data_IF_147417753625
#
_entry.id   IF_147417753625
#
_cell.length_a   1.000
_cell.length_b   1.000
_cell.length_c   1.000
_cell.angle_alpha   90.00
_cell.angle_beta   90.00
_cell.angle_gamma   90.00
#
_symmetry.space_group_name_H-M   'P 1'
#
loop_
_entity.id
_entity.type
_entity.pdbx_description
1 polymer ?
#
# COMPACT_ATOMS: atom_id res chain seq x y z
N UNK A 1 37.83 -16.17 -7.97
CA UNK A 1 36.92 -15.62 -7.87
C UNK A 1 35.40 -16.12 -7.09
N UNK A 2 35.33 -16.19 -5.66
CA UNK A 2 34.47 -16.40 -4.85
C UNK A 2 33.13 -16.71 -5.75
N UNK A 3 32.60 -18.27 -5.71
CA UNK A 3 31.49 -18.53 -6.34
C UNK A 3 29.90 -17.85 -5.74
N UNK A 4 29.43 -16.80 -6.33
CA UNK A 4 28.33 -16.06 -5.85
C UNK A 4 26.98 -17.08 -5.41
N UNK A 5 26.25 -16.81 -4.43
CA UNK A 5 25.58 -18.37 -3.60
C UNK A 5 24.21 -17.67 -3.62
N UNK A 6 23.10 -17.72 -4.24
CA UNK A 6 21.77 -17.22 -4.97
C UNK A 6 21.12 -18.50 -4.12
N UNK A 7 20.06 -17.67 -2.96
CA UNK A 7 19.37 -18.30 -1.81
C UNK A 7 17.91 -17.87 -2.50
N UNK A 8 16.93 -18.61 -3.23
CA UNK A 8 15.82 -18.40 -3.65
C UNK A 8 14.81 -19.15 -2.44
N UNK A 9 13.93 -17.85 -2.06
CA UNK A 9 13.05 -18.75 -0.86
C UNK A 9 11.21 -18.39 -1.30
N UNK A 10 11.01 -19.64 -1.30
CA UNK A 10 9.64 -19.40 -1.60
C UNK A 10 8.79 -19.65 0.77
N UNK A 11 8.08 -18.55 0.94
CA UNK A 11 7.21 -18.19 1.73
C UNK A 11 5.76 -18.48 1.80
N UNK A 12 5.93 -19.46 2.99
CA UNK A 12 4.61 -20.00 3.30
C UNK A 12 4.38 -19.65 4.56
N UNK A 13 3.03 -19.75 5.46
CA UNK A 13 2.31 -18.85 6.78
C UNK A 13 3.16 -19.53 7.62
N UNK A 14 3.76 -20.77 7.72
CA UNK A 14 4.56 -21.42 8.84
C UNK A 14 5.83 -22.12 8.71
N UNK A 15 6.35 -22.10 7.64
CA UNK A 15 7.61 -22.31 7.18
C UNK A 15 7.80 -21.52 5.94
N UNK A 16 9.35 -21.86 5.56
CA UNK A 16 9.51 -21.64 3.74
C UNK A 16 10.56 -22.95 3.39
N UNK A 17 10.57 -22.98 1.90
CA UNK A 17 11.45 -23.93 1.41
C UNK A 17 12.81 -22.98 1.01
N UNK A 18 13.65 -23.35 0.77
CA UNK A 18 14.89 -22.64 0.50
C UNK A 18 15.36 -24.03 -0.71
N UNK A 19 16.12 -23.18 -1.91
CA UNK A 19 16.98 -23.52 -2.60
C UNK A 19 18.02 -22.76 -2.96
N UNK A 20 19.58 -23.31 -2.66
CA UNK A 20 20.84 -22.22 -2.91
C UNK A 20 21.48 -22.45 -4.06
N UNK A 21 21.70 -22.25 -4.75
CA UNK A 21 22.85 -22.16 -6.34
C UNK A 21 23.73 -21.21 -6.35
N UNK A 22 24.72 -21.89 -6.71
CA UNK A 22 25.94 -21.06 -6.99
C UNK A 22 26.77 -21.43 -8.37
N UNK A 23 26.27 -22.28 -9.03
CA UNK A 23 26.14 -21.95 -10.62
C UNK A 23 24.56 -22.29 -11.63
N UNK A 24 24.79 -22.15 -12.64
CA UNK A 24 23.45 -22.28 -13.43
C UNK A 24 24.15 -24.23 -13.87
N UNK A 25 22.78 -24.59 -13.80
CA UNK A 25 23.10 -26.06 -14.14
C UNK A 25 22.06 -26.72 -15.01
N UNK A 26 21.93 -28.00 -15.43
CA UNK A 26 21.22 -28.18 -16.17
C UNK A 26 19.54 -27.92 -16.29
N UNK A 27 18.29 -28.51 -16.73
CA UNK A 27 17.07 -28.09 -16.96
C UNK A 27 16.55 -28.27 -15.52
N UNK A 28 15.73 -27.13 -15.14
CA UNK A 28 15.69 -27.41 -13.65
C UNK A 28 14.10 -28.16 -13.37
N UNK A 29 13.87 -28.95 -14.31
CA UNK A 29 12.95 -30.66 -13.65
C UNK A 29 14.10 -31.51 -13.27
N UNK A 30 15.04 -31.78 -14.53
CA UNK A 30 15.88 -32.78 -13.62
C UNK A 30 16.84 -32.15 -12.31
N UNK A 31 17.03 -31.00 -12.61
CA UNK A 31 17.55 -30.19 -10.81
C UNK A 31 16.38 -31.29 -9.82
N UNK A 32 15.27 -30.53 -10.05
CA UNK A 32 14.29 -31.07 -9.33
C UNK A 32 14.50 -32.11 -8.72
N UNK A 33 15.00 -33.31 -9.60
CA UNK A 33 14.28 -34.81 -9.36
C UNK A 33 15.83 -35.55 -8.96
N UNK A 34 16.66 -34.82 -9.49
CA UNK A 34 17.81 -35.27 -8.67
C UNK A 34 18.67 -34.75 -7.55
N UNK A 35 18.06 -33.51 -7.49
CA UNK A 35 18.77 -32.30 -6.28
C UNK A 35 17.47 -32.09 -5.69
N UNK A 36 16.92 -32.84 -5.81
CA UNK A 36 15.33 -32.19 -4.72
C UNK A 36 15.60 -32.33 -3.31
N UNK A 37 16.60 -33.17 -3.04
CA UNK A 37 16.43 -33.52 -1.17
C UNK A 37 17.69 -32.63 -0.73
N UNK A 38 18.14 -31.34 -1.49
CA UNK A 38 19.04 -30.15 -1.08
C UNK A 38 18.03 -28.99 -0.86
N UNK A 39 17.00 -28.96 -1.74
CA UNK A 39 16.23 -27.70 -1.34
C UNK A 39 15.52 -28.28 -0.13
N UNK A 40 16.00 -27.70 0.84
CA UNK A 40 15.14 -27.65 2.39
C UNK A 40 14.17 -26.71 2.82
N UNK A 41 12.91 -27.65 3.92
CA UNK A 41 12.19 -26.81 4.61
C UNK A 41 12.70 -26.56 5.53
N UNK A 42 12.68 -25.11 6.31
CA UNK A 42 12.43 -24.64 7.62
C UNK A 42 11.76 -23.88 8.33
N UNK A 43 11.73 -23.59 9.42
CA UNK A 43 10.82 -22.93 10.47
C UNK A 43 11.25 -21.65 10.81
N UNK A 44 10.07 -20.16 10.82
CA UNK A 44 10.87 -19.06 11.43
C UNK A 44 11.01 -19.14 13.07
N UNK A 45 11.77 -20.00 13.37
CA UNK A 45 12.75 -19.96 14.73
C UNK A 45 14.20 -20.18 14.74
N UNK A 46 14.84 -19.92 15.61
CA UNK A 46 16.03 -19.63 16.04
C UNK A 46 16.82 -20.54 15.34
N UNK A 47 16.42 -22.14 15.30
CA UNK A 47 17.43 -22.93 14.41
C UNK A 47 17.79 -23.11 12.61
N UNK A 48 15.84 -22.45 12.55
CA UNK A 48 15.65 -22.51 11.08
C UNK A 48 16.13 -20.75 10.35
N UNK A 49 16.36 -19.73 10.99
CA UNK A 49 17.06 -18.41 10.88
C UNK A 49 18.90 -18.87 10.77
N UNK A 50 19.61 -19.67 11.65
CA UNK A 50 20.73 -20.14 11.81
C UNK A 50 21.12 -20.95 10.88
N UNK A 51 20.53 -21.81 10.45
CA UNK A 51 20.72 -22.79 9.49
C UNK A 51 20.51 -21.77 7.69
N UNK A 52 19.78 -21.46 7.99
CA UNK A 52 19.32 -20.13 6.50
C UNK A 52 20.99 -18.93 6.32
N UNK A 53 20.81 -18.63 7.17
CA UNK A 53 22.50 -17.59 7.50
C UNK A 53 23.79 -18.20 7.89
N UNK A 54 24.06 -19.26 7.83
CA UNK A 54 25.09 -20.35 7.64
C UNK A 54 25.09 -20.65 6.47
N UNK A 55 24.10 -20.72 5.25
CA UNK A 55 24.25 -20.79 3.74
C UNK A 55 25.37 -20.01 3.17
N UNK A 56 25.80 -18.64 3.54
CA UNK A 56 26.59 -17.96 3.20
C UNK A 56 26.51 -17.32 2.05
N UNK A 57 25.00 -17.25 1.98
CA UNK A 57 24.26 -16.91 0.56
C UNK A 57 24.25 -15.08 0.41
N UNK A 58 24.96 -15.00 -1.10
CA UNK A 58 25.20 -13.30 -1.37
C UNK A 58 24.01 -12.60 -1.35
N UNK A 59 23.18 -13.18 -2.02
CA UNK A 59 21.60 -12.80 -2.86
C UNK A 59 20.67 -13.80 -2.05
N UNK A 60 19.21 -13.04 -1.40
CA UNK A 60 18.17 -14.09 -1.38
C UNK A 60 17.30 -13.49 -2.31
N UNK A 61 16.68 -14.32 -2.93
CA UNK A 61 15.25 -13.94 -4.10
C UNK A 61 14.17 -14.27 -3.30
N UNK A 62 12.87 -12.99 -3.23
CA UNK A 62 11.80 -13.83 -2.69
C UNK A 62 10.50 -13.20 -3.51
N UNK A 63 9.14 -13.70 -2.99
CA UNK A 63 8.01 -12.61 -3.93
C UNK A 63 7.59 -11.87 -2.66
N UNK A 64 6.79 -11.01 -2.99
CA UNK A 64 6.21 -10.24 -1.82
C UNK A 64 4.94 -10.79 -1.42
N UNK A 65 4.59 -12.14 -1.81
CA UNK A 65 3.63 -12.43 -0.90
C UNK A 65 3.83 -12.80 0.45
N UNK A 66 2.68 -12.35 1.62
CA UNK A 66 2.59 -12.81 3.02
C UNK A 66 4.08 -12.05 3.15
N UNK A 67 3.90 -10.33 3.09
CA UNK A 67 4.67 -9.68 3.57
C UNK A 67 5.48 -9.80 5.15
N UNK A 68 4.33 -10.25 5.93
CA UNK A 68 4.36 -10.39 7.31
C UNK A 68 5.31 -11.64 7.58
N UNK A 69 4.69 -12.47 6.96
CA UNK A 69 5.87 -14.16 6.79
C UNK A 69 6.96 -13.77 6.29
N UNK A 70 7.53 -12.95 5.35
CA UNK A 70 8.55 -13.02 4.63
C UNK A 70 9.39 -11.79 5.46
N UNK A 71 8.70 -10.71 6.64
CA UNK A 71 9.55 -9.90 7.09
C UNK A 71 10.63 -10.59 7.82
N UNK A 72 10.49 -11.54 8.68
CA UNK A 72 11.22 -12.45 9.82
C UNK A 72 12.55 -12.90 8.86
N UNK A 73 12.82 -13.22 7.86
CA UNK A 73 13.39 -13.56 7.01
C UNK A 73 13.95 -12.77 6.44
N UNK A 74 13.42 -11.95 5.47
CA UNK A 74 14.28 -10.82 4.55
C UNK A 74 14.83 -9.53 5.92
N UNK A 75 14.26 -9.44 6.65
CA UNK A 75 14.94 -8.52 7.85
C UNK A 75 16.62 -9.02 8.55
N UNK A 76 15.84 -10.45 8.65
CA UNK A 76 17.47 -10.95 9.35
C UNK A 76 18.26 -11.38 8.65
N UNK A 77 18.19 -11.28 7.24
CA UNK A 77 18.90 -11.65 6.35
C UNK A 77 19.71 -10.30 5.54
N UNK A 78 18.82 -9.52 5.11
CA UNK A 78 19.76 -8.21 4.70
C UNK A 78 20.51 -7.37 6.38
N UNK A 79 20.11 -7.65 7.44
CA UNK A 79 20.92 -7.41 8.91
C UNK A 79 22.47 -8.04 8.89
N UNK A 80 22.12 -9.60 8.87
CA UNK A 80 23.73 -10.06 8.44
C UNK A 80 24.31 -9.58 6.60
N UNK A 81 23.99 -8.90 5.70
CA UNK A 81 24.52 -8.20 4.32
C UNK A 81 23.92 -9.17 3.30
N UNK A 82 22.73 -10.10 3.26
CA UNK A 82 22.34 -10.60 2.48
C UNK A 82 21.67 -9.54 1.57
N UNK A 83 21.93 -9.63 0.09
CA UNK A 83 21.30 -8.28 -0.47
C UNK A 83 19.86 -9.29 -0.87
N UNK A 84 18.72 -8.57 -0.61
CA UNK A 84 17.47 -9.47 -0.76
C UNK A 84 16.96 -8.94 -2.47
N UNK A 85 16.43 -9.32 -3.08
CA UNK A 85 15.68 -9.11 -4.62
C UNK A 85 14.55 -9.62 -4.74
N UNK A 86 13.57 -8.75 -4.91
CA UNK A 86 11.98 -9.13 -4.99
C UNK A 86 11.58 -9.86 -6.22
N UNK A 87 10.68 -10.72 -6.68
CA UNK A 87 10.31 -11.33 -7.69
C UNK A 87 8.88 -10.91 -7.97
N UNK A 88 8.46 -10.36 -8.71
CA UNK A 88 6.35 -10.43 -9.01
C UNK A 88 6.19 -11.82 -9.02
N UNK A 89 4.99 -11.94 -8.56
CA UNK A 89 4.33 -13.50 -8.67
C UNK A 89 3.81 -13.82 -10.82
N UNK A 90 3.60 -12.60 -11.34
CA UNK A 90 3.50 -12.88 -12.31
C UNK A 90 5.27 -13.00 -13.26
N UNK A 91 5.85 -12.65 -13.31
CA UNK A 91 7.08 -12.80 -13.53
C UNK A 91 7.81 -13.87 -13.34
N UNK A 92 7.46 -14.26 -11.78
CA UNK A 92 8.11 -16.04 -11.40
C UNK A 92 7.02 -16.60 -12.35
N UNK A 93 6.26 -17.06 -12.43
CA UNK A 93 4.97 -17.70 -12.62
C UNK A 93 5.28 -18.09 -14.58
N UNK A 94 5.89 -16.88 -14.88
CA UNK A 94 6.07 -16.85 -16.10
C UNK A 94 7.46 -17.41 -16.86
N UNK A 95 8.75 -17.20 -15.50
CA UNK A 95 9.46 -18.06 -15.47
C UNK A 95 9.78 -19.35 -15.54
N UNK A 96 8.83 -19.61 -14.65
CA UNK A 96 8.64 -21.50 -14.48
C UNK A 96 8.07 -22.20 -15.83
N UNK A 97 6.80 -21.35 -16.38
CA UNK A 97 6.36 -21.52 -17.70
C UNK A 97 7.45 -22.30 -18.59
N UNK A 98 8.01 -21.31 -19.20
CA UNK A 98 9.56 -20.98 -20.18
C UNK A 98 10.49 -22.14 -19.84
N UNK A 99 10.63 -22.15 -18.82
CA UNK A 99 11.69 -23.28 -17.88
C UNK A 99 10.94 -25.07 -17.85
N UNK A 100 10.01 -24.50 -18.46
CA UNK A 100 8.64 -26.26 -17.97
C UNK A 100 8.99 -26.76 -16.97
N UNK A 101 8.91 -26.15 -16.09
CA UNK A 101 8.73 -26.66 -14.39
C UNK A 101 7.18 -26.75 -14.26
N UNK A 102 6.54 -27.39 -14.63
CA UNK A 102 5.38 -27.99 -14.39
C UNK A 102 4.49 -28.17 -13.27
N UNK A 103 5.29 -28.35 -12.36
CA UNK A 103 4.33 -29.23 -10.84
C UNK A 103 4.83 -27.86 -9.94
N UNK A 104 3.55 -26.90 -9.65
CA UNK A 104 3.81 -26.28 -9.04
C UNK A 104 3.45 -26.57 -7.72
N UNK A 105 4.61 -26.39 -6.91
CA UNK A 105 4.95 -26.56 -5.47
C UNK A 105 6.12 -26.02 -4.72
N UNK A 106 6.31 -25.79 -3.51
CA UNK A 106 6.85 -24.59 -2.82
C UNK A 106 8.56 -25.09 -3.07
N UNK A 107 8.51 -26.34 -3.18
CA UNK A 107 10.22 -26.57 -3.76
C UNK A 107 10.82 -26.25 -5.43
N UNK A 108 9.41 -26.20 -6.31
CA UNK A 108 9.45 -25.81 -7.44
C UNK A 108 9.57 -24.38 -7.25
N UNK A 109 8.90 -23.76 -6.64
CA UNK A 109 9.14 -22.62 -6.68
C UNK A 109 10.54 -21.57 -5.73
N UNK A 110 10.50 -22.19 -4.60
CA UNK A 110 11.99 -21.90 -4.05
C UNK A 110 13.19 -21.85 -5.43
N UNK A 111 13.28 -23.18 -6.22
CA UNK A 111 14.23 -23.41 -7.55
C UNK A 111 14.06 -22.59 -8.18
N UNK A 112 13.08 -22.26 -8.63
CA UNK A 112 12.58 -21.31 -9.76
C UNK A 112 12.83 -19.46 -9.04
N UNK A 113 12.78 -19.36 -7.98
CA UNK A 113 13.41 -18.08 -7.48
C UNK A 113 15.31 -18.00 -7.23
N UNK A 114 15.58 -19.12 -6.92
CA UNK A 114 17.04 -19.28 -7.02
C UNK A 114 17.86 -18.91 -8.32
N UNK A 115 17.12 -19.56 -8.98
CA UNK A 115 17.18 -20.04 -11.03
C UNK A 115 17.29 -18.33 -11.44
N UNK A 116 16.21 -17.92 -11.24
CA UNK A 116 16.09 -16.30 -11.59
C UNK A 116 17.02 -14.99 -10.85
N UNK A 117 17.38 -15.16 -9.47
CA UNK A 117 18.38 -14.37 -9.14
C UNK A 117 19.49 -14.83 -9.90
N UNK A 118 20.36 -15.81 -9.89
CA UNK A 118 21.53 -16.05 -10.34
C UNK A 118 21.77 -15.63 -11.90
N UNK A 119 20.26 -15.97 -12.93
CA UNK A 119 20.12 -15.38 -14.23
C UNK A 119 19.99 -13.90 -14.73
N UNK A 120 19.45 -13.25 -13.41
CA UNK A 120 19.09 -11.76 -13.40
C UNK A 120 19.98 -11.04 -12.44
N UNK A 121 20.25 -10.97 -11.61
CA UNK A 121 20.68 -10.38 -10.94
C UNK A 121 21.24 -8.98 -10.87
N UNK A 122 22.18 -9.01 -12.14
CA UNK A 122 22.94 -7.69 -12.62
C UNK A 122 21.70 -7.07 -13.36
N UNK A 123 20.51 -7.17 -13.55
CA UNK A 123 19.37 -6.31 -14.65
C UNK A 123 18.20 -6.24 -13.66
N UNK A 124 18.81 -4.98 -13.00
CA UNK A 124 17.47 -4.40 -11.50
C UNK A 124 16.20 -4.18 -12.49
N UNK A 125 15.75 -4.18 -13.56
CA UNK A 125 14.67 -4.26 -14.61
C UNK A 125 13.31 -5.43 -14.26
N UNK A 126 14.14 -6.43 -13.93
CA UNK A 126 13.42 -8.38 -13.75
C UNK A 126 12.80 -7.72 -11.91
N UNK A 127 13.20 -6.91 -11.20
CA UNK A 127 13.07 -7.33 -9.91
C UNK A 127 12.35 -6.06 -9.72
N UNK A 128 11.02 -6.13 -8.77
CA UNK A 128 10.18 -5.07 -8.40
C UNK A 128 11.20 -4.52 -7.67
N UNK A 129 10.91 -3.11 -7.54
CA UNK A 129 11.39 -1.74 -6.42
C UNK A 129 10.41 -1.75 -5.67
N UNK A 130 10.68 -2.51 -4.69
CA UNK A 130 9.81 -2.42 -3.43
C UNK A 130 10.38 -2.95 -2.41
N UNK A 131 10.50 -2.16 -1.49
CA UNK A 131 11.19 -2.94 0.03
C UNK A 131 9.96 -2.21 1.10
N UNK A 132 9.78 -3.92 1.89
CA UNK A 132 8.75 -3.50 2.81
C UNK A 132 9.54 -2.64 3.90
N UNK A 133 10.72 -2.89 4.20
CA UNK A 133 11.04 -2.06 5.35
C UNK A 133 11.95 -0.87 5.35
N UNK A 134 12.02 -0.44 3.85
CA UNK A 134 12.35 0.98 4.24
C UNK A 134 11.47 2.09 4.17
N UNK A 135 11.57 3.57 5.27
CA UNK A 135 10.54 4.32 5.11
C UNK A 135 9.36 4.31 4.64
N UNK A 136 9.57 4.03 2.78
CA UNK A 136 7.95 4.24 1.92
C UNK A 136 6.98 3.12 2.41
N UNK A 137 7.53 1.56 2.96
CA UNK A 137 7.17 0.79 3.76
C UNK A 137 6.58 0.43 4.48
N UNK A 138 7.29 1.63 5.51
CA UNK A 138 6.50 1.83 6.81
C UNK A 138 5.25 2.52 6.55
N UNK A 139 5.50 3.73 5.76
CA UNK A 139 4.15 4.61 5.70
C UNK A 139 3.15 3.45 4.89
N UNK A 140 3.34 2.38 4.11
CA UNK A 140 2.70 2.05 3.36
C UNK A 140 1.77 0.73 4.31
N UNK A 141 2.54 0.21 5.90
CA UNK A 141 2.22 -0.71 6.84
C UNK A 141 1.39 0.40 7.40
N UNK A 142 1.44 1.17 8.24
CA UNK A 142 0.80 2.33 9.01
C UNK A 142 -0.55 2.49 8.33
N UNK A 143 -0.64 2.72 7.52
CA UNK A 143 -1.31 3.12 6.27
C UNK A 143 -2.61 2.41 5.76
N UNK A 144 -2.18 1.03 5.83
CA UNK A 144 -2.70 -0.21 5.71
C UNK A 144 -3.44 -0.32 7.27
N UNK A 145 -2.64 -0.26 8.37
CA UNK A 145 -3.05 -0.69 9.52
C UNK A 145 -4.16 -0.10 10.00
N UNK A 146 -4.62 1.73 9.45
CA UNK A 146 -5.33 2.56 9.89
C UNK A 146 -6.60 2.23 8.96
N UNK A 147 -6.39 1.39 7.86
CA UNK A 147 -7.38 0.85 6.65
C UNK A 147 -8.28 0.00 7.45
N UNK A 148 -7.44 -1.03 8.00
CA UNK A 148 -7.78 -2.23 8.88
C UNK A 148 -8.50 -1.75 9.90
N UNK A 149 -8.12 -0.92 11.04
CA UNK A 149 -9.16 -0.50 12.43
C UNK A 149 -10.24 0.37 11.62
N UNK A 150 -10.24 0.98 10.45
CA UNK A 150 -11.63 1.32 9.80
C UNK A 150 -12.63 0.66 9.49
N UNK A 151 -12.35 -1.16 9.49
CA UNK A 151 -13.66 -1.99 8.81
C UNK A 151 -13.46 -2.52 9.88
N UNK A 152 -12.68 -2.64 11.22
CA UNK A 152 -13.40 -2.88 12.62
C UNK A 152 -13.59 -2.16 13.19
N UNK A 153 -14.03 -1.14 13.17
CA UNK A 153 -14.92 -0.31 13.66
C UNK A 153 -16.27 -0.35 13.23
N UNK A 154 -16.69 -0.31 12.22
CA UNK A 154 -17.66 -0.02 11.62
C UNK A 154 -19.08 -0.89 11.95
N UNK A 155 -18.37 -2.40 12.17
CA UNK A 155 -19.65 -3.71 12.57
C UNK A 155 -19.61 -2.90 13.95
N UNK A 156 -18.85 -2.42 14.87
CA UNK A 156 -18.77 -2.42 16.44
C UNK A 156 -19.77 -1.05 16.80
N UNK A 157 -19.42 0.14 15.83
CA UNK A 157 -20.52 1.32 16.05
C UNK A 157 -22.03 1.11 15.57
N UNK A 158 -21.71 0.33 14.52
CA UNK A 158 -23.54 0.02 13.92
C UNK A 158 -23.90 -1.23 15.41
N UNK A 159 -23.39 -1.99 15.86
CA UNK A 159 -23.86 -2.85 16.88
C UNK A 159 -24.25 -1.93 18.04
N UNK A 160 -23.47 -1.33 18.25
CA UNK A 160 -23.85 -0.08 19.55
C UNK A 160 -24.90 0.97 19.34
N UNK A 161 -25.32 1.28 18.28
CA UNK A 161 -25.98 1.66 18.11
C UNK A 161 -27.33 1.88 17.99
N UNK A 162 -27.42 0.11 17.49
CA UNK A 162 -28.50 -1.11 17.70
C UNK A 162 -29.18 -0.84 19.07
N UNK A 163 -28.09 -1.44 19.68
CA UNK A 163 -27.96 -1.59 21.15
C UNK A 163 -29.08 0.14 21.83
N UNK A 164 -28.38 0.68 21.61
CA UNK A 164 -28.57 2.39 22.19
C UNK A 164 -29.89 2.72 21.47
N UNK A 165 -30.37 2.43 20.33
CA UNK A 165 -32.13 2.72 19.85
C UNK A 165 -33.10 2.38 21.07
N UNK A 166 -32.86 1.54 21.75
CA UNK A 166 -33.63 0.63 22.83
C UNK A 166 -33.20 0.95 24.84
N UNK A 167 -31.88 1.03 24.54
CA UNK A 167 -31.07 1.74 26.18
C UNK A 167 -31.10 3.02 26.20
N UNK A 168 -30.62 3.52 25.00
CA UNK A 168 -30.96 5.05 25.63
C UNK A 168 -31.23 6.13 23.69
N UNK A 169 -32.44 6.14 23.21
CA UNK A 169 -32.44 6.41 21.97
C UNK A 169 -32.07 7.39 21.58
N UNK A 170 -31.97 8.40 22.45
CA UNK A 170 -31.74 10.24 22.19
C UNK A 170 -30.39 10.08 21.54
N UNK A 171 -29.17 9.21 22.03
CA UNK A 171 -27.89 9.16 21.65
C UNK A 171 -27.91 8.49 21.02
N UNK A 172 -28.44 7.66 20.04
CA UNK A 172 -28.49 6.33 19.31
C UNK A 172 -27.61 7.15 18.22
N UNK A 173 -27.98 7.97 17.09
CA UNK A 173 -27.44 8.57 16.18
C UNK A 173 -26.47 9.92 16.27
N UNK A 174 -26.03 9.74 17.83
CA UNK A 174 -25.32 11.27 17.58
C UNK A 174 -24.03 10.50 17.15
N UNK A 175 -22.98 11.38 16.80
CA UNK A 175 -22.25 11.51 15.92
C UNK A 175 -20.99 11.93 16.73
N UNK A 176 -19.76 10.67 16.81
CA UNK A 176 -18.71 10.36 17.73
C UNK A 176 -17.84 11.06 16.79
N UNK A 177 -16.87 11.64 17.23
CA UNK A 177 -16.08 12.43 16.38
C UNK A 177 -14.57 12.26 17.90
N UNK A 178 -13.70 11.35 17.10
CA UNK A 178 -12.33 11.48 17.87
C UNK A 178 -11.40 13.16 17.85
N UNK A 179 -10.83 13.06 19.02
CA UNK A 179 -9.79 14.26 18.50
C UNK A 179 -8.04 13.80 18.45
N UNK A 180 -7.15 14.38 18.22
CA UNK A 180 -6.05 14.44 17.72
C UNK A 180 -5.29 13.40 18.93
N UNK A 181 -5.86 13.16 20.24
CA UNK A 181 -5.26 12.98 21.51
C UNK A 181 -5.93 11.50 22.32
N UNK A 182 -7.38 11.72 22.13
CA UNK A 182 -8.29 10.98 22.40
C UNK A 182 -9.81 10.39 21.52
N UNK A 183 -9.67 8.86 22.05
CA UNK A 183 -11.02 8.72 21.53
C UNK A 183 -12.66 9.57 21.86
N UNK A 184 -13.54 9.60 20.84
CA UNK A 184 -14.49 10.04 21.14
C UNK A 184 -15.19 10.29 22.49
N UNK A 185 -15.57 11.44 22.71
CA UNK A 185 -16.13 11.34 24.30
C UNK A 185 -17.07 10.49 24.46
N UNK A 186 -18.49 10.50 23.38
CA UNK A 186 -19.53 9.41 23.87
C UNK A 186 -19.08 8.43 23.95
N UNK A 187 -18.12 7.66 23.07
CA UNK A 187 -17.58 6.34 23.50
C UNK A 187 -17.12 5.86 24.77
N UNK A 188 -16.41 7.19 25.07
CA UNK A 188 -15.23 6.88 26.39
C UNK A 188 -16.72 7.17 27.28
N UNK A 189 -17.77 8.17 27.93
CA UNK A 189 -18.66 7.54 28.75
C UNK A 189 -19.19 6.87 28.31
N UNK A 190 -19.69 6.11 27.21
CA UNK A 190 -20.31 4.75 27.42
C UNK A 190 -19.40 3.75 28.19
N UNK A 191 -18.15 3.54 27.94
CA UNK A 191 -17.41 2.84 28.48
C UNK A 191 -16.74 2.69 29.63
N UNK A 192 -17.45 4.13 30.22
CA UNK A 192 -17.10 4.53 31.89
C UNK A 192 -15.53 5.03 32.12
N UNK A 193 -14.94 5.23 30.86
CA UNK A 193 -13.56 6.06 30.93
C UNK A 193 -13.82 7.85 31.22
N UNK A 194 -13.04 8.09 32.19
CA UNK A 194 -13.09 9.56 31.90
C UNK A 194 -13.12 10.07 30.82
N UNK A 195 -14.21 11.33 31.43
CA UNK A 195 -14.23 12.65 29.70
C UNK A 195 -14.38 13.92 30.53
N UNK A 196 -14.36 15.40 30.05
CA UNK A 196 -14.52 16.17 30.34
C UNK A 196 -15.65 16.66 31.27
N UNK A 197 -15.92 17.28 32.37
CA UNK A 197 -17.35 17.64 33.31
C UNK A 197 -18.80 18.00 32.07
N UNK A 198 -18.20 19.03 30.96
CA UNK A 198 -19.42 19.57 29.99
C UNK A 198 -19.73 18.27 29.33
N UNK A 199 -18.82 17.53 29.15
CA UNK A 199 -19.55 16.37 28.15
C UNK A 199 -20.09 14.73 29.11
N UNK A 200 -19.49 14.48 30.41
CA UNK A 200 -20.25 14.32 31.37
C UNK A 200 -21.85 14.79 32.16
N UNK A 201 -22.01 15.70 32.44
CA UNK A 201 -23.26 16.49 32.06
C UNK A 201 -24.57 16.30 31.72
N UNK A 202 -23.75 16.60 29.68
CA UNK A 202 -24.73 16.41 28.65
C UNK A 202 -25.06 14.92 28.71
N UNK A 203 -23.90 14.18 28.61
CA UNK A 203 -24.51 12.79 28.26
C UNK A 203 -25.14 12.10 30.05
N UNK A 204 -24.99 12.29 30.97
CA UNK A 204 -25.98 12.04 32.38
C UNK A 204 -27.33 12.64 32.21
N UNK A 205 -27.55 14.07 31.47
CA UNK A 205 -28.86 14.38 31.59
C UNK A 205 -29.92 13.55 30.81
N UNK A 206 -29.23 13.32 29.45
CA UNK A 206 -30.01 11.99 28.51
C UNK A 206 -30.24 11.06 29.47
N UNK A 207 -29.26 10.26 30.03
CA UNK A 207 -29.42 8.89 31.16
C UNK A 207 -30.51 9.17 32.14
N UNK A 208 -30.55 10.88 32.33
CA UNK A 208 -31.77 10.55 33.75
C UNK A 208 -33.16 10.79 32.92
N UNK A 209 -33.53 11.70 31.61
CA UNK A 209 -34.38 11.69 31.45
C UNK A 209 -34.82 10.82 30.21
N UNK A 210 -34.21 9.45 30.09
CA UNK A 210 -34.46 8.46 28.86
C UNK A 210 -35.47 7.74 29.38
N UNK A 211 -36.22 7.05 28.10
CA UNK A 211 -37.53 6.26 28.10
C UNK A 211 -36.80 5.47 28.03
N UNK A 212 -35.63 4.84 27.64
CA UNK A 212 -34.56 3.43 27.57
C UNK A 212 -34.59 2.73 28.61
N UNK A 213 -34.11 1.87 28.43
CA UNK A 213 -33.40 0.57 29.77
C UNK A 213 -32.15 0.89 30.51
N UNK A 214 -31.64 2.17 29.97
CA UNK A 214 -30.30 1.75 30.51
C UNK A 214 -29.24 1.43 29.58
N UNK A 215 -27.92 1.88 30.16
CA UNK A 215 -26.69 1.19 28.94
C UNK A 215 -26.42 -0.11 29.61
N UNK A 216 -26.32 -1.06 28.81
CA UNK A 216 -26.26 -2.35 28.98
C UNK A 216 -24.36 -2.78 29.58
N UNK A 217 -24.07 -3.85 30.02
CA UNK A 217 -22.96 -4.40 30.12
C UNK A 217 -22.49 -4.28 28.66
N UNK A 218 -23.22 -5.13 27.77
CA UNK A 218 -22.97 -5.32 26.33
C UNK A 218 -22.20 -4.13 25.85
N UNK A 219 -23.31 -3.26 25.62
CA UNK A 219 -22.66 -1.74 24.98
C UNK A 219 -21.46 -1.27 25.76
N UNK A 220 -21.52 -1.36 27.21
CA UNK A 220 -19.86 -0.84 27.63
C UNK A 220 -19.14 -1.67 27.24
N UNK A 221 -18.79 -3.07 27.05
CA UNK A 221 -17.55 -3.46 26.55
C UNK A 221 -17.58 -3.63 24.85
N UNK A 222 -18.36 -2.96 24.45
CA UNK A 222 -18.09 -2.55 22.49
C UNK A 222 -17.30 -0.95 22.11
N UNK A 223 -18.51 -0.07 23.55
CA UNK A 223 -17.57 0.83 23.58
C UNK A 223 -15.97 0.79 23.73
N UNK A 224 -15.77 0.17 25.20
CA UNK A 224 -14.44 0.03 25.54
C UNK A 224 -13.59 -0.29 24.35
N UNK A 225 -14.07 -1.57 23.63
CA UNK A 225 -13.63 -2.00 22.19
C UNK A 225 -12.74 -0.79 21.53
N UNK A 226 -14.55 0.21 21.66
CA UNK A 226 -13.94 1.15 20.18
C UNK A 226 -13.32 1.99 20.91
N UNK A 227 -13.16 2.44 21.57
CA UNK A 227 -12.22 3.67 22.31
C UNK A 227 -11.04 2.95 22.50
N UNK A 228 -10.16 1.15 22.54
CA UNK A 228 -8.67 0.66 21.87
C UNK A 228 -8.43 1.00 20.85
N UNK A 229 -9.30 0.81 20.07
CA UNK A 229 -9.03 0.87 18.29
C UNK A 229 -8.90 2.76 18.02
N UNK A 230 -9.62 3.15 18.82
CA UNK A 230 -9.22 4.99 18.50
C UNK A 230 -7.98 5.23 19.03
N UNK A 231 -7.63 4.63 20.62
CA UNK A 231 -6.34 4.74 20.93
C UNK A 231 -5.12 4.20 19.90
N UNK A 232 -5.46 3.22 19.21
CA UNK A 232 -4.80 2.54 18.29
C UNK A 232 -4.25 3.34 17.15
N UNK A 233 -5.97 4.12 16.25
CA UNK A 233 -5.46 4.88 15.40
C UNK A 233 -4.47 6.18 15.77
N UNK A 234 -5.25 7.03 16.82
CA UNK A 234 -4.28 7.92 17.70
C UNK A 234 -2.56 7.90 17.02
N UNK A 235 -2.26 6.88 18.02
CA UNK A 235 -0.90 6.48 18.08
C UNK A 235 -0.37 6.01 16.37
N UNK A 236 -0.90 5.22 15.49
CA UNK A 236 -0.50 5.41 14.24
C UNK A 236 -0.05 6.26 13.53
N UNK A 237 -1.85 7.48 13.86
CA UNK A 237 -1.86 8.67 13.07
C UNK A 237 -0.36 9.70 13.62
N UNK A 238 0.45 9.71 14.44
CA UNK A 238 1.25 10.08 15.69
C UNK A 238 2.59 9.63 14.69
N UNK A 239 2.73 8.30 14.78
CA UNK A 239 3.67 7.39 13.61
C UNK A 239 3.65 8.07 12.57
N UNK A 240 2.93 7.67 11.45
CA UNK A 240 2.73 8.27 9.92
C UNK A 240 2.98 9.68 10.15
N UNK A 241 2.82 10.54 10.94
CA UNK A 241 3.06 12.01 11.11
C UNK A 241 4.63 12.16 11.26
N UNK A 242 5.31 11.41 12.09
CA UNK A 242 6.58 11.60 12.21
C UNK A 242 7.40 10.87 11.03
N UNK A 243 7.03 9.90 10.26
CA UNK A 243 7.67 9.63 9.12
C UNK A 243 7.73 10.43 8.03
N UNK A 244 6.20 10.55 7.61
CA UNK A 244 6.16 11.93 6.59
C UNK A 244 6.85 13.24 7.05
N UNK A 245 7.36 13.39 8.33
CA UNK A 245 8.24 14.99 8.50
C UNK A 245 9.75 14.52 8.03
N UNK A 246 10.17 13.37 7.94
CA UNK A 246 11.89 12.95 7.55
C UNK A 246 12.13 14.17 6.78
N UNK A 247 13.40 14.32 6.53
CA UNK A 247 13.88 15.37 6.17
C UNK A 247 14.23 15.11 4.79
N UNK A 248 14.40 13.69 4.23
CA UNK A 248 14.00 13.18 2.98
C UNK A 248 13.02 13.62 2.27
N UNK A 249 11.51 13.66 2.99
CA UNK A 249 10.63 14.19 2.11
C UNK A 249 10.47 15.30 1.78
N UNK A 250 11.20 16.78 2.61
CA UNK A 250 10.95 17.85 2.14
C UNK A 250 10.46 18.38 1.51
N UNK A 251 10.99 18.25 -0.16
CA UNK A 251 10.64 18.31 -1.65
C UNK A 251 9.09 17.58 -1.61
N UNK A 252 9.08 16.70 -1.76
CA UNK A 252 7.99 16.26 -1.74
C UNK A 252 7.23 17.05 -1.03
N UNK A 253 7.37 17.08 0.18
CA UNK A 253 6.30 17.72 1.31
C UNK A 253 5.86 19.20 0.67
N UNK A 254 6.92 20.03 0.54
CA UNK A 254 6.94 21.51 -0.26
C UNK A 254 5.59 21.37 -1.59
N UNK A 255 5.93 20.35 -2.12
CA UNK A 255 4.88 20.22 -3.66
C UNK A 255 3.68 19.49 -3.15
N UNK A 256 3.33 18.94 -1.85
CA UNK A 256 2.17 18.38 -1.64
C UNK A 256 1.67 19.49 -0.62
N UNK A 257 2.02 20.67 -0.65
CA UNK A 257 1.62 22.01 0.12
C UNK A 257 0.73 22.64 -1.02
N UNK A 258 1.46 22.51 -2.10
CA UNK A 258 0.36 23.67 -3.39
C UNK A 258 -0.91 22.46 -3.47
N UNK A 259 -0.97 21.35 -3.23
CA UNK A 259 -2.05 20.56 -3.56
C UNK A 259 -2.64 20.42 -2.00
N UNK A 260 -2.55 21.11 -1.18
CA UNK A 260 -3.26 21.08 0.19
C UNK A 260 -3.50 19.72 0.42
N UNK A 261 -2.67 18.57 0.45
CA UNK A 261 -2.40 17.47 0.28
C UNK A 261 -2.31 16.98 2.46
N UNK A 262 -3.79 16.17 2.83
CA UNK A 262 -3.60 15.89 4.20
C UNK A 262 -2.35 15.06 4.46
N UNK A 263 -2.49 14.81 6.05
CA UNK A 263 -1.19 13.82 5.90
C UNK A 263 -1.69 12.66 5.63
N UNK A 264 -2.51 11.69 5.71
CA UNK A 264 -2.75 10.02 5.07
C UNK A 264 -2.80 10.29 3.84
N UNK A 265 -2.84 11.06 2.40
CA UNK A 265 -2.93 11.57 1.44
C UNK A 265 -1.55 11.27 1.00
N UNK A 266 -1.02 12.26 1.63
CA UNK A 266 0.51 12.20 1.94
C UNK A 266 1.88 11.00 1.71
N UNK A 267 1.24 10.28 2.95
CA UNK A 267 1.82 9.46 3.25
C UNK A 267 1.38 7.96 2.16
N UNK A 268 -0.06 7.67 1.64
CA UNK A 268 -0.18 6.83 0.91
C UNK A 268 0.76 7.32 -0.56
N UNK A 269 0.49 8.57 -0.73
CA UNK A 269 1.25 8.72 -2.29
C UNK A 269 3.17 8.79 -2.23
N UNK A 270 3.48 9.31 -1.13
CA UNK A 270 5.22 8.83 -0.51
C UNK A 270 5.06 7.35 -0.84
N UNK A 271 4.39 6.63 -0.14
CA UNK A 271 4.91 5.30 -0.09
C UNK A 271 4.58 4.73 -1.23
N UNK A 272 4.24 5.62 -2.53
CA UNK A 272 4.32 4.77 -3.74
C UNK A 272 5.17 5.26 -4.79
N UNK A 273 5.56 6.47 -4.68
CA UNK A 273 6.32 7.39 -5.48
C UNK A 273 7.73 7.44 -5.18
N UNK A 274 8.13 7.28 -3.80
CA UNK A 274 9.78 7.63 -3.28
C UNK A 274 10.50 6.62 -3.65
N UNK A 275 11.58 6.93 -4.60
CA UNK A 275 12.26 7.90 -4.78
C UNK A 275 11.46 8.14 -6.29
N UNK A 276 11.27 9.27 -6.36
CA UNK A 276 11.06 9.80 -7.64
C UNK A 276 11.92 9.28 -8.55
N UNK A 277 13.20 10.00 -8.68
CA UNK A 277 14.39 9.45 -9.77
C UNK A 277 13.94 7.58 -10.22
N UNK A 278 13.32 6.97 -9.74
CA UNK A 278 12.40 5.73 -10.19
C UNK A 278 11.86 5.79 -11.53
N UNK A 279 11.32 6.82 -11.43
CA UNK A 279 10.44 7.05 -12.77
C UNK A 279 11.43 8.01 -14.27
N UNK A 280 12.60 8.03 -13.95
CA UNK A 280 13.51 8.77 -14.70
C UNK A 280 14.51 7.98 -14.90
N UNK A 281 14.98 8.72 -16.77
CA UNK A 281 16.44 7.97 -17.09
C UNK A 281 17.77 7.79 -16.40
N UNK A 282 18.86 7.29 -16.76
CA UNK A 282 19.81 7.46 -16.35
C UNK A 282 20.43 8.87 -16.31
N UNK A 283 20.18 9.62 -16.92
CA UNK A 283 20.62 11.33 -17.35
C UNK A 283 19.24 12.10 -16.72
N UNK A 284 18.34 11.74 -15.27
CA UNK A 284 17.59 12.04 -14.58
C UNK A 284 16.45 12.87 -14.90
N UNK A 285 16.04 12.46 -16.75
CA UNK A 285 15.63 12.89 -17.22
C UNK A 285 14.30 12.12 -17.72
N UNK A 286 12.60 12.54 -18.12
CA UNK A 286 11.96 11.90 -18.57
C UNK A 286 12.54 11.18 -19.85
N UNK A 287 11.36 9.63 -19.86
CA UNK A 287 11.78 8.94 -20.70
C UNK A 287 10.98 8.86 -21.72
N UNK A 288 11.17 9.78 -22.86
CA UNK A 288 10.32 9.69 -23.68
C UNK A 288 10.72 8.96 -25.37
N UNK A 289 9.69 8.10 -25.48
CA UNK A 289 9.86 7.11 -26.66
C UNK A 289 8.92 6.88 -28.13
N UNK A 290 10.22 7.49 -28.95
CA UNK A 290 8.75 7.50 -30.50
C UNK A 290 9.02 6.43 -30.91
N UNK A 291 7.75 5.85 -31.05
CA UNK A 291 7.18 4.50 -31.38
C UNK A 291 6.36 4.86 -32.59
N UNK A 292 6.72 3.89 -33.57
CA UNK A 292 6.05 4.01 -35.13
C UNK A 292 5.05 3.33 -35.18
N UNK A 293 3.99 4.32 -35.70
CA UNK A 293 2.71 3.42 -35.40
C UNK A 293 2.29 2.40 -36.46
N UNK A 294 1.87 1.41 -35.92
CA UNK A 294 1.56 -0.06 -37.00
C UNK A 294 0.68 0.39 -38.05
N UNK A 295 -0.16 1.46 -37.84
CA UNK A 295 -1.45 1.73 -38.96
C UNK A 295 -1.16 2.73 -39.80
N UNK A 296 -0.86 3.96 -39.64
CA UNK A 296 0.25 4.91 -40.24
C UNK A 296 1.94 5.17 -39.92
N UNK A 297 2.23 5.53 -41.52
CA UNK A 297 3.54 5.58 -40.84
C UNK A 297 4.08 6.93 -40.30
N UNK A 298 3.80 7.16 -39.20
CA UNK A 298 3.87 8.33 -38.34
C UNK A 298 4.18 7.84 -37.18
N UNK A 299 4.86 8.77 -36.30
CA UNK A 299 5.91 8.32 -35.09
C UNK A 299 4.73 8.62 -33.74
N UNK A 300 5.17 8.51 -32.90
CA UNK A 300 3.90 8.79 -31.73
C UNK A 300 5.09 8.48 -30.52
N UNK A 301 4.80 10.05 -29.68
CA UNK A 301 5.80 9.83 -28.62
C UNK A 301 4.86 9.33 -27.48
N UNK A 302 5.91 8.08 -27.10
CA UNK A 302 5.31 7.29 -25.63
C UNK A 302 6.27 7.87 -24.23
N UNK A 303 5.64 8.85 -23.50
CA UNK A 303 5.97 9.16 -22.02
C UNK A 303 6.20 8.30 -20.97
N UNK A 304 6.86 7.30 -21.07
CA UNK A 304 7.03 6.17 -20.21
C UNK A 304 7.49 6.53 -18.82
N UNK A 305 7.58 7.31 -18.59
CA UNK A 305 8.18 7.95 -17.07
C UNK A 305 6.59 8.70 -16.40
N UNK A 306 5.73 9.71 -17.29
CA UNK A 306 4.17 10.16 -16.84
C UNK A 306 3.77 8.66 -16.73
N UNK A 307 3.83 7.62 -18.06
CA UNK A 307 2.76 6.36 -17.47
C UNK A 307 3.25 5.94 -16.09
N UNK A 308 4.41 5.36 -16.27
CA UNK A 308 4.51 4.61 -14.98
C UNK A 308 4.45 5.55 -13.64
N UNK A 309 4.65 6.57 -13.61
CA UNK A 309 4.34 7.18 -12.61
C UNK A 309 2.63 7.25 -12.45
N UNK A 310 1.89 7.76 -13.14
CA UNK A 310 0.47 7.57 -13.10
C UNK A 310 -0.31 5.94 -12.76
N UNK A 311 0.91 5.22 -13.46
CA UNK A 311 0.35 4.01 -13.20
C UNK A 311 0.58 3.17 -11.38
N UNK A 312 1.96 3.80 -10.69
CA UNK A 312 2.11 3.79 -10.01
C UNK A 312 0.95 3.73 -8.44
N UNK A 313 0.24 5.11 -8.57
CA UNK A 313 -0.46 6.40 -8.16
C UNK A 313 -1.60 5.86 -8.18
N UNK A 314 -2.18 5.08 -9.08
CA UNK A 314 -3.35 3.84 -9.77
C UNK A 314 -4.30 4.80 -10.82
N UNK A 315 -3.11 5.28 -11.18
CA UNK A 315 -4.34 6.43 -12.49
C UNK A 315 -3.86 6.21 -13.71
N UNK A 316 -2.74 4.89 -14.06
CA UNK A 316 -2.29 4.14 -15.49
C UNK A 316 -3.59 3.63 -16.28
N UNK A 317 -3.55 3.44 -17.42
CA UNK A 317 -4.03 2.51 -17.83
C UNK A 317 -3.17 1.46 -18.61
N UNK A 318 -3.68 0.45 -18.19
CA UNK A 318 -3.38 -0.80 -18.95
C UNK A 318 -4.09 -1.46 -19.92
N UNK A 319 -3.65 -1.75 -21.14
CA UNK A 319 -4.48 -2.70 -22.03
C UNK A 319 -4.60 -3.92 -21.65
N UNK A 320 -5.84 -4.43 -21.55
CA UNK A 320 -6.29 -6.12 -21.23
C UNK A 320 -6.92 -5.98 -22.98
N UNK A 321 -6.58 -6.93 -23.27
CA UNK A 321 -6.70 -7.39 -24.51
C UNK A 321 -7.19 -9.03 -24.89
N UNK A 322 -8.69 -9.43 -25.19
CA UNK A 322 -8.98 -11.14 -25.07
C UNK A 322 -9.23 -11.18 -26.38
N UNK A 323 -9.04 -11.80 -27.34
CA UNK A 323 -9.38 -12.05 -28.85
C UNK A 323 -9.92 -11.16 -28.95
N UNK A 324 -11.22 -11.11 -29.69
CA UNK A 324 -11.73 -9.47 -29.95
C UNK A 324 -12.26 -7.94 -29.32
N UNK A 325 -11.73 -8.06 -28.03
CA UNK A 325 -12.04 -6.95 -27.42
C UNK A 325 -10.77 -6.62 -26.87
N UNK A 326 -10.66 -5.18 -27.17
CA UNK A 326 -9.46 -4.60 -26.57
C UNK A 326 -10.01 -3.75 -25.83
N UNK A 327 -9.86 -3.31 -24.40
CA UNK A 327 -10.15 -2.40 -23.47
C UNK A 327 -8.89 -1.71 -22.63
N UNK A 328 -9.44 -0.80 -22.31
CA UNK A 328 -8.38 0.09 -21.56
C UNK A 328 -8.51 0.00 -19.98
N UNK A 329 -8.40 -0.20 -19.32
CA UNK A 329 -8.85 -0.52 -17.98
C UNK A 329 -7.73 0.41 -16.64
N UNK A 330 -8.13 0.69 -15.53
CA UNK A 330 -7.30 1.47 -15.03
C UNK A 330 -6.31 0.52 -14.26
N UNK A 331 -5.38 0.69 -14.27
CA UNK A 331 -3.92 0.08 -13.55
C UNK A 331 -3.62 0.32 -12.22
N UNK A 332 -2.59 -0.18 -11.16
CA UNK A 332 -1.51 0.46 -10.13
C UNK A 332 -2.44 0.44 -8.95
N UNK A 333 -2.17 1.31 -8.08
CA UNK A 333 -2.43 1.44 -6.58
C UNK A 333 -3.84 1.67 -5.79
N UNK A 334 -4.48 0.82 -5.92
CA UNK A 334 -6.23 0.97 -5.42
C UNK A 334 -5.94 2.21 -4.24
N UNK A 335 -5.39 2.14 -3.25
CA UNK A 335 -5.32 2.95 -2.64
C UNK A 335 -4.89 4.26 -2.21
N UNK A 336 -3.73 4.39 -3.37
CA UNK A 336 -3.54 5.62 -3.71
C UNK A 336 -4.52 6.65 -4.63
N UNK A 337 -5.38 5.60 -5.48
CA UNK A 337 -6.56 6.19 -6.08
C UNK A 337 -7.82 6.53 -4.89
N UNK A 338 -7.94 5.79 -4.02
CA UNK A 338 -8.88 6.29 -2.35
C UNK A 338 -8.64 7.47 -2.14
N UNK A 339 -7.54 7.57 -2.27
CA UNK A 339 -6.49 8.64 -0.99
C UNK A 339 -6.75 10.27 -1.90
N UNK A 340 -6.55 10.14 -3.18
CA UNK A 340 -6.64 11.28 -4.22
C UNK A 340 -8.13 11.79 -4.13
N UNK A 341 -9.18 10.62 -4.44
CA UNK A 341 -10.20 10.76 -4.80
C UNK A 341 -11.02 11.41 -3.30
N UNK A 342 -10.46 11.25 -2.03
CA UNK A 342 -11.45 11.72 -0.91
C UNK A 342 -10.39 13.24 -0.99
N UNK A 343 -9.20 13.24 -0.95
CA UNK A 343 -8.99 14.59 -1.53
C UNK A 343 -9.80 15.79 -2.39
N UNK A 344 -9.53 15.01 -3.62
CA UNK A 344 -10.38 15.66 -4.73
C UNK A 344 -11.93 16.25 -3.59
N UNK A 345 -12.44 15.50 -3.07
CA UNK A 345 -14.02 15.46 -2.80
C UNK A 345 -14.01 16.31 -1.74
N UNK A 346 -12.96 16.43 -0.36
CA UNK A 346 -12.74 17.61 -0.04
C UNK A 346 -12.17 18.90 0.40
N UNK A 347 -11.17 18.60 -0.90
CA UNK A 347 -10.39 19.89 -1.36
C UNK A 347 -10.94 20.83 -2.39
N UNK A 348 -10.90 19.73 -3.59
CA UNK A 348 -11.27 21.03 -4.69
C UNK A 348 -12.76 20.78 -5.07
N UNK A 349 -13.16 19.85 -4.39
CA UNK A 349 -15.05 20.24 -4.80
C UNK A 349 -15.68 20.96 -4.34
N UNK A 350 -15.53 21.73 -3.22
CA UNK A 350 -16.02 22.57 -2.13
C UNK A 350 -15.27 23.95 -2.73
N UNK A 351 -15.86 24.46 -3.36
CA UNK A 351 -15.18 25.57 -3.54
C UNK A 351 -14.39 26.49 -2.29
N UNK A 352 -14.99 26.68 -0.98
CA UNK A 352 -14.40 27.46 -0.11
C UNK A 352 -13.27 27.19 0.59
N UNK A 353 -13.20 25.75 -0.03
CA UNK A 353 -11.67 24.75 0.78
C UNK A 353 -10.77 24.12 -0.01
N UNK A 354 -10.80 25.04 -1.86
CA UNK A 354 -9.61 25.15 -2.69
C UNK A 354 -8.53 25.39 -2.28
N UNK A 355 -7.67 24.99 -2.34
CA UNK A 355 -6.16 25.75 -1.49
C UNK A 355 -5.80 26.93 -3.02
N UNK A 356 -5.11 27.91 -1.84
CA UNK A 356 -5.30 28.89 -2.43
C UNK A 356 -3.83 29.06 -2.79
N UNK A 357 -3.48 28.02 -4.49
CA UNK A 357 -2.37 28.04 -4.83
C UNK A 357 -2.70 28.14 -6.28
N UNK A 358 -1.44 28.47 -6.83
CA UNK A 358 -1.90 27.90 -8.56
C UNK A 358 -2.24 26.53 -8.75
N UNK A 359 -1.89 26.14 -8.44
CA UNK A 359 -2.00 24.14 -8.47
C UNK A 359 -4.04 24.10 -8.29
N UNK A 360 -4.30 24.92 -7.32
CA UNK A 360 -5.72 24.56 -6.61
C UNK A 360 -6.52 25.34 -7.32
N UNK A 361 -5.90 26.57 -7.90
CA UNK A 361 -7.01 27.15 -8.86
C UNK A 361 -7.08 26.64 -9.96
N UNK A 362 -5.79 26.47 -10.51
CA UNK A 362 -6.26 25.64 -11.78
C UNK A 362 -7.28 24.44 -11.77
N UNK A 363 -6.64 23.61 -10.91
CA UNK A 363 -7.54 22.04 -10.73
C UNK A 363 -8.98 22.75 -10.49
N UNK A 364 -9.39 23.83 -9.62
CA UNK A 364 -10.90 24.11 -9.42
C UNK A 364 -11.51 24.64 -10.91
N UNK A 365 -10.87 25.52 -11.33
CA UNK A 365 -11.42 26.08 -12.52
C UNK A 365 -11.44 24.73 -13.58
N UNK A 366 -10.39 23.86 -13.77
CA UNK A 366 -10.63 22.64 -14.41
C UNK A 366 -11.79 21.38 -13.93
N UNK A 367 -11.72 21.87 -12.68
CA UNK A 367 -13.05 21.33 -12.30
C UNK A 367 -14.52 21.43 -12.86
N UNK A 368 -14.41 22.48 -12.08
CA UNK A 368 -16.21 24.18 -12.66
C UNK A 368 -16.26 23.94 -14.10
N UNK A 369 -15.12 23.84 -14.96
CA UNK A 369 -15.23 23.79 -16.71
C UNK A 369 -16.07 22.43 -17.49
N UNK A 370 -15.55 21.41 -16.82
CA UNK A 370 -16.00 19.69 -16.47
C UNK A 370 -17.42 19.56 -16.32
N UNK A 371 -17.85 20.21 -15.30
CA UNK A 371 -18.92 20.12 -14.93
C UNK A 371 -19.58 20.91 -15.60
N UNK A 372 -19.61 21.92 -15.79
CA UNK A 372 -20.31 23.07 -16.86
C UNK A 372 -20.68 22.59 -18.25
N UNK A 373 -19.54 21.63 -18.85
CA UNK A 373 -19.96 20.94 -19.95
C UNK A 373 -20.60 19.83 -19.54
N UNK A 374 -21.42 19.22 -18.86
CA UNK A 374 -22.38 18.36 -18.42
C UNK A 374 -21.48 17.03 -18.28
N UNK A 375 -20.09 17.00 -17.92
CA UNK A 375 -19.45 15.74 -18.06
C UNK A 375 -20.70 15.02 -16.45
N UNK A 376 -20.08 13.76 -16.39
CA UNK A 376 -20.80 13.11 -15.08
C UNK A 376 -19.91 13.17 -13.88
N UNK A 377 -20.47 13.66 -12.61
CA UNK A 377 -19.26 13.85 -11.61
C UNK A 377 -18.50 12.56 -11.24
N UNK A 378 -18.35 11.70 -11.11
CA UNK A 378 -17.51 10.72 -11.13
C UNK A 378 -16.49 10.46 -12.39
N UNK A 379 -16.57 10.93 -13.49
CA UNK A 379 -15.75 11.05 -14.19
C UNK A 379 -14.97 12.72 -14.26
N UNK A 380 -15.65 13.52 -14.04
CA UNK A 380 -15.46 14.56 -13.11
C UNK A 380 -14.08 14.85 -12.17
N UNK A 381 -14.48 13.96 -11.05
CA UNK A 381 -13.21 13.81 -10.29
C UNK A 381 -12.24 13.11 -10.70
N UNK A 382 -12.72 11.76 -11.43
CA UNK A 382 -11.44 10.75 -12.05
C UNK A 382 -10.33 11.57 -13.18
N UNK A 383 -10.87 13.12 -14.34
CA UNK A 383 -10.18 13.60 -15.02
C UNK A 383 -9.26 14.51 -13.68
N UNK A 384 -9.86 15.09 -12.81
CA UNK A 384 -9.19 16.11 -12.03
C UNK A 384 -8.20 15.27 -11.26
N UNK A 385 -8.13 13.96 -10.54
CA UNK A 385 -7.19 13.53 -9.83
C UNK A 385 -6.07 12.99 -11.38
N UNK A 386 -6.39 12.53 -12.64
CA UNK A 386 -5.69 12.42 -13.28
C UNK A 386 -4.56 13.49 -13.79
N UNK A 387 -5.28 14.92 -13.76
CA UNK A 387 -4.43 15.96 -14.21
C UNK A 387 -4.01 16.66 -12.54
N UNK A 388 -4.31 16.43 -11.52
CA UNK A 388 -3.33 16.49 -10.37
C UNK A 388 -1.94 15.64 -10.06
N UNK A 389 -1.93 14.41 -10.73
CA UNK A 389 -1.18 13.53 -10.80
C UNK A 389 -0.13 14.05 -11.90
N UNK A 390 -0.76 14.75 -12.94
CA UNK A 390 0.27 15.12 -14.19
C UNK A 390 1.08 16.10 -13.93
N UNK A 391 0.28 16.81 -12.45
CA UNK A 391 1.20 18.27 -12.17
C UNK A 391 2.07 17.78 -11.51
N UNK A 392 1.56 16.46 -10.25
CA UNK A 392 2.95 16.10 -9.75
C UNK A 392 4.08 16.21 -9.92
N UNK A 393 4.30 15.10 -11.12
CA UNK A 393 5.15 14.41 -12.17
C UNK A 393 6.04 15.57 -12.74
N UNK A 394 5.19 16.64 -13.36
CA UNK A 394 5.73 17.79 -14.00
C UNK A 394 6.43 18.96 -12.89
N UNK A 395 5.47 19.46 -11.73
CA UNK A 395 6.16 20.39 -10.57
C UNK A 395 7.59 19.52 -9.68
N UNK A 396 7.59 18.10 -9.91
CA UNK A 396 8.83 17.39 -9.34
C UNK A 396 10.10 18.40 -10.09
#
# INVERSE_FOLDING_TARGET
MKTEKFLGIDVSAHFIVYALLDHDGDDLNSYLKYNGQSIKKVYPNQYGIREVLELGAKYAILEPTGVNYSKIWAQTLAANGVEILWVGHCELASFRRDNRLTGKNDYADALALATYGLRRCHKPKYFIKFDPFSISGELRQLSLQLCHLNKCQSPIVNRIRQSLAYELPEIAEHSATKSDDLAAPLWRWIAGRKVSTQSNNKFNKFLVSTIGNGISEFTRHHAKRLCDIHDQEIEIERSLFGTVKDPMFDKYNQLFDKFKFGRRVRAMILSTIYPFETYLGADNKEIVELVKNRKNNGTSKRYRSLSSFKLSVGFGLVEKSSGKEMKWVVGGSNLCRIALWQWEFTCIEIKRLRPDTEQGKWLGEYRDRLKDNGINMRLVRSKVCVKAVEMLFYFW
#
